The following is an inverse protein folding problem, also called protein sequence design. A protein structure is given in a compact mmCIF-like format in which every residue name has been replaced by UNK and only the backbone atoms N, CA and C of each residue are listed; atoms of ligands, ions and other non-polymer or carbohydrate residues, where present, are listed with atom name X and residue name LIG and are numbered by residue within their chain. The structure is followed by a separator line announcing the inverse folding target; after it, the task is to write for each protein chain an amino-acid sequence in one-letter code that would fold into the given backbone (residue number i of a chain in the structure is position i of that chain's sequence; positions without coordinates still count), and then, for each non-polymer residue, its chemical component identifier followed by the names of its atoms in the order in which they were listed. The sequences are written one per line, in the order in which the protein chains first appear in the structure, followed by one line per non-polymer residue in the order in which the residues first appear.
data_IF_255467746289
#
_entry.id   IF_255467746289
#
_cell.length_a   1.000
_cell.length_b   1.000
_cell.length_c   1.000
_cell.angle_alpha   90.00
_cell.angle_beta   90.00
_cell.angle_gamma   90.00
#
_symmetry.space_group_name_H-M   'P 1'
#
loop_
_entity.id
_entity.type
_entity.pdbx_description
1 polymer ?
#
# COMPACT_ATOMS: atom_id res chain seq x y z
N UNK A 1 27.71 8.07 16.21
CA UNK A 1 27.36 9.54 16.97
C UNK A 1 25.91 10.07 17.21
N UNK A 2 24.84 9.71 17.95
CA UNK A 2 23.53 10.41 18.11
C UNK A 2 23.51 11.53 17.13
N UNK A 3 22.30 12.27 16.46
CA UNK A 3 21.90 13.29 15.74
C UNK A 3 21.82 14.31 16.67
N UNK A 4 21.20 13.95 18.14
CA UNK A 4 21.27 15.05 19.07
C UNK A 4 22.65 15.52 19.47
N UNK A 5 23.97 14.85 19.71
CA UNK A 5 24.95 15.04 20.33
C UNK A 5 25.64 15.62 19.15
N UNK A 6 25.25 15.97 18.06
CA UNK A 6 26.02 16.41 16.73
C UNK A 6 25.30 17.69 16.64
N UNK A 7 24.25 17.54 16.62
CA UNK A 7 23.76 19.65 16.72
C UNK A 7 23.70 20.30 18.28
N UNK A 8 24.13 19.61 19.04
CA UNK A 8 24.25 20.32 20.33
C UNK A 8 26.00 20.41 20.46
N UNK A 9 26.86 19.83 19.94
CA UNK A 9 28.31 19.56 19.60
C UNK A 9 28.51 20.98 18.24
N UNK A 10 27.60 21.35 17.38
CA UNK A 10 27.84 22.18 16.85
C UNK A 10 27.04 24.04 17.36
N UNK A 11 26.35 23.29 18.26
CA UNK A 11 25.92 24.64 19.13
C UNK A 11 26.53 25.14 20.02
N UNK A 12 27.15 24.40 20.63
CA UNK A 12 28.15 24.44 21.91
C UNK A 12 29.86 25.05 20.94
N UNK A 13 30.03 24.94 19.76
CA UNK A 13 30.95 25.57 19.08
C UNK A 13 30.53 26.58 18.57
N UNK A 14 29.47 26.70 18.00
CA UNK A 14 28.93 28.29 17.37
C UNK A 14 28.66 29.37 18.54
N UNK A 15 28.29 28.79 19.63
CA UNK A 15 28.45 30.14 21.09
C UNK A 15 29.65 30.36 21.47
N UNK A 16 30.78 29.79 21.50
CA UNK A 16 31.94 29.65 22.10
C UNK A 16 32.37 30.37 21.34
N UNK A 17 32.60 30.43 19.70
CA UNK A 17 33.07 30.93 18.88
C UNK A 17 32.27 32.39 18.69
N UNK A 18 31.20 32.66 19.15
CA UNK A 18 30.89 33.78 18.78
C UNK A 18 30.87 34.35 20.43
N UNK A 19 31.52 34.20 21.16
CA UNK A 19 31.28 34.63 22.64
C UNK A 19 32.57 34.79 22.33
N UNK A 20 34.00 34.45 22.18
CA UNK A 20 35.68 34.32 22.48
C UNK A 20 36.07 35.22 21.20
N UNK A 21 35.08 35.31 19.61
CA UNK A 21 35.57 35.83 18.58
C UNK A 21 36.17 37.21 18.47
N UNK A 22 34.91 38.23 19.19
CA UNK A 22 34.67 39.51 19.24
C UNK A 22 35.48 40.05 20.57
N UNK A 23 36.02 39.11 21.43
CA UNK A 23 36.63 39.43 22.69
C UNK A 23 38.34 39.41 22.13
N UNK A 24 39.16 38.67 21.57
CA UNK A 24 39.92 38.63 21.26
C UNK A 24 40.29 39.61 20.34
N UNK A 25 39.20 39.54 19.39
CA UNK A 25 39.77 40.64 18.30
C UNK A 25 40.24 42.14 18.87
N UNK A 26 39.35 42.41 20.49
CA UNK A 26 39.02 43.66 20.89
C UNK A 26 40.58 43.68 21.61
N UNK A 27 41.07 42.33 22.06
CA UNK A 27 42.30 42.81 23.03
C UNK A 27 43.93 42.63 22.30
N UNK A 28 43.56 42.47 20.73
CA UNK A 28 44.28 42.57 19.97
C UNK A 28 44.40 44.15 19.31
N UNK A 29 43.46 44.39 19.15
CA UNK A 29 43.35 45.78 18.87
C UNK A 29 43.70 46.62 19.72
N UNK A 30 43.69 46.56 20.84
CA UNK A 30 44.16 47.08 22.11
C UNK A 30 45.06 47.28 22.57
N UNK A 31 45.96 46.34 22.23
CA UNK A 31 47.22 46.16 22.63
C UNK A 31 48.45 47.02 21.16
N UNK A 32 47.93 46.81 19.93
CA UNK A 32 48.43 47.64 19.17
C UNK A 32 48.08 49.05 19.06
N UNK A 33 46.63 49.30 19.66
CA UNK A 33 46.51 50.99 19.84
C UNK A 33 47.46 51.57 21.18
N UNK A 34 47.78 50.67 22.27
CA UNK A 34 48.18 51.05 23.37
C UNK A 34 49.77 51.31 22.89
N UNK A 35 50.22 50.12 22.31
CA UNK A 35 51.47 50.13 21.69
C UNK A 35 52.21 51.54 20.81
N UNK A 36 51.03 52.23 19.96
CA UNK A 36 51.00 53.12 19.06
C UNK A 36 51.08 54.52 20.19
N UNK A 37 50.48 54.28 20.99
CA UNK A 37 50.49 55.41 22.05
C UNK A 37 52.08 55.92 22.54
N UNK A 38 53.34 55.38 23.26
CA UNK A 38 53.88 55.35 23.84
C UNK A 38 55.50 55.82 23.79
N UNK A 39 55.50 55.83 22.23
CA UNK A 39 56.66 56.65 21.90
C UNK A 39 56.92 58.55 21.93
N UNK A 40 57.38 58.52 23.36
CA UNK A 40 57.15 60.21 23.49
C UNK A 40 58.98 59.75 24.34
N UNK A 41 59.97 60.34 22.95
CA UNK A 41 61.24 60.44 23.36
C UNK A 41 61.61 61.55 24.46
N UNK A 42 61.84 61.73 25.73
CA UNK A 42 62.88 62.62 26.67
C UNK A 42 63.62 62.83 26.14
N UNK A 43 64.19 63.66 24.98
CA UNK A 43 65.18 64.39 25.03
C UNK A 43 65.12 65.99 25.73
N UNK A 44 66.62 65.99 26.30
CA UNK A 44 66.76 66.78 27.45
C UNK A 44 66.05 68.51 27.25
N UNK A 45 66.00 68.86 26.20
CA UNK A 45 65.26 70.48 25.71
C UNK A 45 64.06 70.77 24.45
N UNK A 46 62.81 70.11 25.60
CA UNK A 46 61.87 70.80 24.60
C UNK A 46 61.14 68.93 24.61
N UNK A 47 59.81 69.17 24.84
CA UNK A 47 59.12 68.20 24.45
C UNK A 47 57.76 68.13 23.28
N UNK A 48 59.14 67.57 21.55
CA UNK A 48 58.32 67.75 20.39
C UNK A 48 57.52 66.35 20.55
N UNK A 49 56.50 66.40 20.63
CA UNK A 49 55.66 65.24 19.99
C UNK A 49 55.07 64.99 18.22
N UNK A 50 56.21 64.57 18.06
CA UNK A 50 55.39 64.18 16.44
C UNK A 50 54.44 63.11 16.39
N UNK A 51 53.04 63.65 15.67
CA UNK A 51 52.30 62.68 15.35
C UNK A 51 52.24 61.52 14.75
N UNK A 52 52.88 60.44 15.20
CA UNK A 52 53.67 59.16 14.48
C UNK A 52 51.80 59.45 13.47
N UNK A 53 52.02 59.10 12.36
CA UNK A 53 51.06 58.69 11.33
C UNK A 53 50.51 57.07 11.54
N UNK A 54 49.14 57.14 11.70
CA UNK A 54 48.67 55.77 12.06
C UNK A 54 49.45 54.82 11.13
N UNK A 55 49.90 54.24 11.40
CA UNK A 55 50.15 52.93 10.27
C UNK A 55 49.05 51.72 10.76
N UNK A 56 48.14 51.75 10.12
CA UNK A 56 46.88 51.26 9.49
C UNK A 56 47.46 49.83 9.58
N UNK A 57 47.48 48.82 10.68
CA UNK A 57 48.29 47.38 10.60
C UNK A 57 47.00 46.58 10.02
N UNK A 58 47.51 46.75 9.05
CA UNK A 58 46.65 45.38 7.60
C UNK A 58 46.94 44.27 7.87
N UNK A 59 48.05 44.04 9.34
CA UNK A 59 48.50 42.65 9.92
C UNK A 59 46.96 42.09 10.45
N UNK A 60 46.84 43.19 11.50
CA UNK A 60 45.76 42.27 12.62
C UNK A 60 44.19 42.12 11.53
N UNK A 61 44.16 43.04 10.71
CA UNK A 61 42.53 42.82 9.98
C UNK A 61 42.58 41.26 8.82
N UNK A 62 43.78 41.31 8.52
CA UNK A 62 43.57 40.06 7.74
C UNK A 62 43.29 38.71 8.77
N UNK A 63 44.00 38.69 9.78
CA UNK A 63 43.74 37.53 10.68
C UNK A 63 42.78 37.60 11.42
N UNK A 64 41.88 39.13 11.53
CA UNK A 64 40.52 39.02 11.80
C UNK A 64 39.78 38.22 10.46
N UNK A 65 39.95 38.66 9.15
CA UNK A 65 39.37 38.46 8.19
C UNK A 65 39.62 36.65 8.21
N UNK A 66 40.61 35.76 8.41
CA UNK A 66 40.81 34.47 8.48
C UNK A 66 40.32 33.78 9.76
N UNK A 67 40.28 34.76 10.87
CA UNK A 67 39.47 34.22 11.71
C UNK A 67 38.39 33.67 11.43
N UNK A 68 37.59 34.83 10.79
CA UNK A 68 36.03 35.14 10.69
C UNK A 68 35.58 33.73 9.58
N UNK A 69 36.37 33.59 8.12
CA UNK A 69 36.45 32.81 6.90
C UNK A 69 36.29 31.44 7.67
N UNK A 70 37.45 31.19 8.82
CA UNK A 70 37.82 29.79 8.69
C UNK A 70 36.59 29.79 10.24
N UNK A 71 35.85 30.40 10.83
CA UNK A 71 34.55 30.03 11.27
C UNK A 71 33.42 29.57 10.24
N UNK A 72 33.45 30.50 9.14
CA UNK A 72 32.16 30.23 8.53
C UNK A 72 32.33 29.05 7.42
N UNK A 73 33.56 28.70 7.81
CA UNK A 73 34.20 27.22 7.14
C UNK A 73 33.31 26.38 7.93
N UNK A 74 34.35 26.03 9.24
CA UNK A 74 33.69 25.34 9.88
C UNK A 74 32.28 25.53 10.22
N UNK A 75 31.53 26.58 10.59
CA UNK A 75 30.24 26.11 10.52
C UNK A 75 29.54 25.49 9.69
N UNK A 76 29.84 25.80 8.34
CA UNK A 76 29.90 25.26 7.16
C UNK A 76 30.31 23.89 6.55
N UNK A 77 30.96 23.11 7.17
CA UNK A 77 31.33 22.05 7.70
C UNK A 77 30.55 21.32 8.28
N UNK A 78 30.60 21.93 9.73
CA UNK A 78 29.68 21.31 10.49
C UNK A 78 27.60 20.66 10.26
N UNK A 79 27.58 21.84 9.60
CA UNK A 79 26.18 21.58 9.20
C UNK A 79 26.33 20.92 7.71
N UNK A 80 27.17 20.61 7.12
CA UNK A 80 27.13 19.56 5.73
C UNK A 80 27.08 18.29 6.92
N UNK A 81 27.81 17.96 7.50
CA UNK A 81 28.06 17.01 8.29
C UNK A 81 26.78 16.50 8.97
N UNK A 82 26.22 17.42 9.57
CA UNK A 82 25.01 17.42 10.56
C UNK A 82 23.85 16.91 9.63
N UNK A 83 23.87 17.74 8.35
CA UNK A 83 23.16 16.80 7.12
C UNK A 83 23.09 15.61 6.44
N UNK A 84 24.12 15.18 6.38
CA UNK A 84 24.61 13.97 5.62
C UNK A 84 23.74 13.21 5.54
N UNK A 85 23.37 12.70 7.05
CA UNK A 85 22.50 11.47 7.19
C UNK A 85 21.13 11.66 6.56
N UNK A 86 20.72 12.81 6.56
CA UNK A 86 19.30 13.25 6.14
C UNK A 86 19.41 12.72 4.55
N UNK A 87 20.38 13.26 3.77
CA UNK A 87 20.52 13.03 2.31
C UNK A 87 20.85 11.43 2.18
N UNK A 88 21.84 10.83 2.80
CA UNK A 88 21.58 9.53 2.60
C UNK A 88 20.82 8.75 2.55
N UNK A 89 19.57 9.12 3.37
CA UNK A 89 18.63 8.85 3.20
C UNK A 89 17.21 9.22 1.93
N UNK A 90 17.77 9.92 1.34
CA UNK A 90 17.25 10.78 0.63
C UNK A 90 17.38 9.95 -0.83
N UNK A 91 18.47 10.29 -1.11
CA UNK A 91 19.45 9.70 -2.32
C UNK A 91 18.86 8.43 -2.85
N UNK A 92 18.61 7.37 -2.32
CA UNK A 92 18.27 6.06 -2.15
C UNK A 92 16.55 6.42 -2.76
N UNK A 93 15.64 7.26 -1.85
CA UNK A 93 14.28 7.19 -2.28
C UNK A 93 14.34 8.23 -3.64
N UNK A 94 14.95 8.97 -4.30
CA UNK A 94 14.94 9.69 -5.57
C UNK A 94 15.15 8.41 -6.59
N UNK A 95 16.41 7.64 -6.51
CA UNK A 95 16.17 6.57 -8.02
C UNK A 95 15.12 5.52 -7.73
N UNK A 96 14.12 5.14 -6.88
CA UNK A 96 13.13 4.10 -6.85
C UNK A 96 12.36 4.76 -8.07
N UNK A 97 12.23 3.67 -8.89
CA UNK A 97 12.02 3.60 -9.97
C UNK A 97 11.40 2.36 -9.97
N UNK A 98 9.86 1.98 -10.46
CA UNK A 98 9.17 0.28 -11.14
C UNK A 98 9.85 -0.69 -11.12
N UNK A 99 11.27 -0.37 -11.30
CA UNK A 99 12.55 -1.61 -11.41
C UNK A 99 13.12 -2.08 -10.17
N UNK A 100 13.19 -0.84 -9.76
CA UNK A 100 13.86 -1.03 -7.82
C UNK A 100 13.15 -1.01 -6.52
N UNK A 101 12.59 -0.99 -6.87
CA UNK A 101 11.47 -1.22 -5.79
C UNK A 101 11.79 -2.31 -4.41
N UNK A 102 12.77 -3.18 -4.67
CA UNK A 102 13.21 -4.21 -3.67
C UNK A 102 14.43 -3.68 -2.78
N UNK A 103 14.70 -1.80 -3.33
CA UNK A 103 15.99 -1.36 -2.36
C UNK A 103 15.48 -1.27 -0.94
N UNK A 104 15.92 -0.86 -0.01
CA UNK A 104 15.78 -0.72 1.04
C UNK A 104 16.81 -0.38 2.20
N UNK A 105 16.41 0.67 2.27
CA UNK A 105 17.58 1.60 3.42
C UNK A 105 18.33 1.36 4.11
N UNK A 106 17.47 -0.12 4.94
CA UNK A 106 18.61 -1.05 6.06
C UNK A 106 19.08 -0.28 6.87
N UNK A 107 19.19 1.22 7.18
CA UNK A 107 19.51 1.68 8.61
C UNK A 107 19.50 1.42 9.83
N UNK A 108 20.50 0.05 10.53
CA UNK A 108 20.35 0.16 11.49
C UNK A 108 20.81 1.52 12.71
N UNK A 109 19.75 1.67 13.73
CA UNK A 109 19.54 2.62 14.86
C UNK A 109 18.75 2.18 15.56
N UNK A 110 18.77 2.99 16.79
CA UNK A 110 17.14 3.46 17.47
C UNK A 110 17.11 4.58 17.88
N UNK A 111 17.77 6.12 17.12
CA UNK A 111 17.44 6.67 17.13
C UNK A 111 16.31 7.24 16.04
N UNK A 112 15.64 8.58 15.92
CA UNK A 112 15.16 9.34 15.01
C UNK A 112 15.13 8.73 13.68
N UNK A 113 16.23 8.36 13.09
CA UNK A 113 16.33 8.35 11.74
C UNK A 113 16.30 7.45 11.32
N UNK A 114 16.73 5.90 12.30
CA UNK A 114 16.49 4.95 12.53
C UNK A 114 15.36 3.98 12.46
N UNK A 115 14.13 4.98 13.13
CA UNK A 115 12.67 4.97 13.17
C UNK A 115 12.27 5.28 11.47
N UNK A 116 12.45 6.31 11.33
CA UNK A 116 12.16 6.97 10.04
C UNK A 116 12.51 5.80 8.92
N UNK A 117 13.96 5.22 8.83
CA UNK A 117 14.28 4.15 8.20
C UNK A 117 13.55 3.23 8.41
N UNK A 118 13.03 2.48 9.46
CA UNK A 118 12.19 1.53 9.32
C UNK A 118 10.41 1.92 8.98
N UNK A 119 9.70 3.09 8.79
CA UNK A 119 8.56 3.09 8.70
C UNK A 119 8.67 3.47 7.14
N UNK A 120 10.18 4.08 6.58
CA UNK A 120 10.42 4.35 4.88
C UNK A 120 10.08 2.92 4.34
N UNK A 121 11.06 2.20 4.77
CA UNK A 121 11.39 0.01 4.44
C UNK A 121 9.97 -0.80 4.44
N UNK A 122 9.21 -0.14 5.44
CA UNK A 122 7.78 -1.25 5.50
C UNK A 122 6.51 -0.51 4.97
N UNK A 123 6.87 1.24 4.66
CA UNK A 123 6.08 1.32 3.39
C UNK A 123 6.40 0.74 2.11
N UNK A 124 8.07 0.68 1.83
CA UNK A 124 8.36 -0.01 0.32
C UNK A 124 7.89 -0.99 0.26
N UNK A 125 7.81 -2.15 1.60
CA UNK A 125 7.39 -3.64 1.69
C UNK A 125 5.99 -3.42 0.91
N UNK A 126 5.12 -2.77 1.59
CA UNK A 126 3.40 -2.47 0.88
C UNK A 126 3.10 -2.15 -0.43
N UNK A 127 3.85 -1.20 -0.55
CA UNK A 127 4.05 -0.74 -2.35
C UNK A 127 4.86 -1.83 -3.43
N UNK A 128 5.76 -2.67 -2.61
CA UNK A 128 6.17 -3.33 -3.58
C UNK A 128 5.60 -4.81 -3.61
N UNK A 129 4.27 -5.39 -2.55
CA UNK A 129 3.80 -5.94 -2.62
C UNK A 129 2.63 -5.63 -3.80
N UNK A 130 2.04 -4.45 -3.28
CA UNK A 130 1.09 -4.03 -4.37
C UNK A 130 0.89 -3.88 -5.29
N UNK A 131 2.27 -3.96 -6.17
CA UNK A 131 2.86 -3.86 -7.39
C UNK A 131 2.77 -4.80 -7.76
N UNK A 132 3.70 -6.36 -7.36
CA UNK A 132 3.86 -7.30 -7.49
C UNK A 132 2.10 -8.00 -7.69
N UNK A 133 1.35 -7.80 -6.81
CA UNK A 133 -0.33 -7.91 -6.80
C UNK A 133 -0.51 -7.85 -7.94
N UNK A 134 -0.21 -6.59 -8.43
CA UNK A 134 -1.39 -5.79 -9.50
C UNK A 134 -0.25 -6.35 -10.95
N UNK A 135 0.85 -6.85 -11.03
CA UNK A 135 1.39 -7.42 -12.05
C UNK A 135 1.07 -8.75 -12.37
N UNK A 136 1.14 -9.93 -10.96
CA UNK A 136 0.44 -11.31 -10.90
C UNK A 136 -1.16 -10.93 -11.39
N UNK A 137 -2.39 -10.11 -11.31
CA UNK A 137 -3.34 -9.81 -11.50
C UNK A 137 -3.25 -9.55 -12.97
N UNK A 138 -2.67 -8.70 -13.74
CA UNK A 138 -2.89 -8.23 -15.09
C UNK A 138 -2.08 -9.27 -15.71
N UNK A 139 -1.53 -10.13 -15.82
CA UNK A 139 -0.37 -11.21 -15.99
C UNK A 139 -1.94 -12.52 -16.44
N UNK A 140 -2.50 -12.62 -15.07
CA UNK A 140 -3.52 -13.62 -14.71
C UNK A 140 -4.50 -13.22 -15.46
N UNK A 141 -5.27 -12.13 -15.45
CA UNK A 141 -6.27 -11.64 -16.42
C UNK A 141 -6.12 -11.90 -18.06
N UNK A 142 -4.54 -11.64 -18.08
CA UNK A 142 -4.25 -11.43 -19.92
C UNK A 142 -4.51 -12.89 -20.40
N UNK A 143 -4.28 -14.30 -19.28
CA UNK A 143 -3.97 -15.47 -19.72
C UNK A 143 -5.58 -16.09 -19.48
N UNK A 144 -6.43 -15.61 -18.70
CA UNK A 144 -8.12 -16.04 -18.14
C UNK A 144 -8.79 -15.61 -19.73
N UNK A 145 -8.58 -14.20 -20.22
CA UNK A 145 -9.30 -14.22 -21.37
C UNK A 145 -8.59 -15.17 -22.41
N UNK A 146 -7.26 -14.88 -22.52
CA UNK A 146 -6.56 -15.37 -24.18
C UNK A 146 -7.32 -17.06 -24.23
N UNK A 147 -7.49 -17.59 -23.42
CA UNK A 147 -8.02 -18.54 -23.11
C UNK A 147 -9.24 -19.18 -24.46
N UNK A 148 -10.19 -18.92 -24.02
CA UNK A 148 -11.33 -18.69 -23.87
C UNK A 148 -11.95 -17.57 -25.49
N UNK A 149 -11.35 -16.78 -25.71
CA UNK A 149 -10.82 -16.06 -26.76
C UNK A 149 -10.29 -17.77 -28.42
N UNK A 150 -9.45 -18.57 -27.75
CA UNK A 150 -9.12 -19.39 -28.63
C UNK A 150 -9.70 -19.92 -29.09
N UNK A 151 -10.35 -20.79 -27.60
CA UNK A 151 -11.19 -21.24 -27.71
C UNK A 151 -12.52 -21.03 -28.75
N UNK A 152 -13.08 -19.86 -28.40
CA UNK A 152 -14.68 -19.37 -29.31
C UNK A 152 -13.88 -19.08 -31.25
N UNK A 153 -12.53 -18.82 -31.33
CA UNK A 153 -12.08 -18.79 -32.87
C UNK A 153 -11.69 -20.44 -32.67
N UNK A 154 -11.31 -21.03 -32.56
CA UNK A 154 -10.99 -22.43 -33.42
C UNK A 154 -12.50 -22.98 -33.23
N UNK A 155 -13.56 -22.63 -32.26
CA UNK A 155 -14.87 -23.36 -32.48
C UNK A 155 -15.55 -22.50 -33.94
N UNK A 156 -14.87 -21.24 -34.66
CA UNK A 156 -15.40 -20.79 -35.69
C UNK A 156 -15.17 -20.89 -36.72
N UNK A 157 -13.18 -21.35 -36.38
CA UNK A 157 -12.70 -22.02 -37.76
C UNK A 157 -13.25 -22.86 -38.11
N UNK A 158 -13.38 -24.01 -37.30
CA UNK A 158 -14.08 -25.65 -37.33
C UNK A 158 -15.30 -25.37 -38.15
N UNK A 159 -16.00 -24.63 -37.61
CA UNK A 159 -17.43 -24.17 -37.85
C UNK A 159 -17.50 -23.73 -39.45
N UNK A 160 -16.52 -23.15 -39.88
CA UNK A 160 -16.16 -22.38 -40.75
C UNK A 160 -15.73 -23.76 -42.21
N UNK A 161 -15.22 -24.67 -41.74
CA UNK A 161 -14.30 -25.56 -42.23
C UNK A 161 -15.35 -26.11 -43.38
N UNK A 162 -16.66 -26.80 -43.33
CA UNK A 162 -17.18 -27.44 -43.79
C UNK A 162 -18.19 -27.38 -43.31
N UNK A 163 -19.65 -28.09 -44.03
CA UNK A 163 -21.01 -27.87 -43.73
C UNK A 163 -21.30 -28.37 -42.74
N UNK A 164 -21.81 -28.09 -41.57
CA UNK A 164 -22.73 -28.40 -40.75
C UNK A 164 -24.03 -29.24 -40.71
N UNK A 165 -24.43 -30.14 -39.81
CA UNK A 165 -25.75 -30.34 -39.96
C UNK A 165 -26.67 -29.99 -38.45
N UNK A 166 -27.68 -29.51 -38.86
CA UNK A 166 -27.99 -28.60 -38.18
C UNK A 166 -27.92 -29.31 -36.27
N UNK A 167 -28.21 -30.38 -35.92
CA UNK A 167 -28.00 -30.74 -34.67
C UNK A 167 -26.31 -30.44 -34.19
N UNK A 168 -25.44 -30.05 -35.29
CA UNK A 168 -24.01 -30.07 -35.07
C UNK A 168 -23.60 -27.90 -34.98
N UNK A 169 -24.71 -27.50 -36.05
CA UNK A 169 -25.03 -26.14 -35.58
C UNK A 169 -25.67 -25.33 -34.58
N UNK A 170 -26.54 -26.22 -33.93
CA UNK A 170 -26.94 -25.99 -32.23
C UNK A 170 -25.74 -26.24 -31.42
N UNK A 171 -24.95 -27.58 -31.22
CA UNK A 171 -24.60 -27.65 -30.54
C UNK A 171 -22.98 -26.49 -30.58
N UNK A 172 -22.52 -25.96 -31.88
CA UNK A 172 -21.49 -25.35 -32.00
C UNK A 172 -22.00 -23.69 -31.11
N UNK A 173 -23.40 -23.25 -32.11
CA UNK A 173 -23.96 -21.69 -31.04
C UNK A 173 -24.27 -21.77 -29.94
N UNK A 174 -24.97 -23.31 -28.84
CA UNK A 174 -24.94 -23.05 -27.75
C UNK A 174 -23.15 -23.42 -27.01
N UNK A 175 -22.16 -23.88 -27.65
CA UNK A 175 -20.93 -23.93 -27.26
C UNK A 175 -20.06 -22.47 -27.20
N UNK A 176 -20.46 -21.81 -28.40
CA UNK A 176 -19.98 -20.13 -28.42
C UNK A 176 -20.58 -19.11 -27.51
N UNK A 177 -22.30 -19.02 -27.43
CA UNK A 177 -22.64 -18.35 -26.22
C UNK A 177 -22.07 -18.93 -24.75
N UNK A 178 -22.16 -19.91 -24.24
CA UNK A 178 -21.59 -20.79 -23.08
C UNK A 178 -20.20 -19.89 -22.91
N UNK A 179 -19.58 -19.76 -23.69
CA UNK A 179 -18.09 -19.40 -23.86
C UNK A 179 -17.95 -17.80 -23.92
N UNK A 180 -19.24 -16.99 -24.33
CA UNK A 180 -19.36 -15.59 -24.37
C UNK A 180 -19.74 -15.00 -22.74
N UNK A 181 -20.54 -15.86 -22.45
CA UNK A 181 -21.50 -16.28 -21.01
C UNK A 181 -20.29 -16.04 -19.67
N UNK A 182 -19.37 -16.84 -20.06
CA UNK A 182 -18.27 -17.10 -19.42
C UNK A 182 -17.10 -15.94 -19.40
N UNK A 183 -17.26 -15.17 -20.90
CA UNK A 183 -16.16 -14.31 -20.79
C UNK A 183 -17.09 -12.86 -20.15
N UNK A 184 -18.10 -12.51 -20.42
CA UNK A 184 -18.77 -11.34 -19.86
C UNK A 184 -18.47 -11.66 -18.46
N UNK A 185 -18.87 -12.36 -17.55
CA UNK A 185 -18.59 -13.10 -16.24
C UNK A 185 -17.17 -12.85 -16.08
N UNK A 186 -16.37 -13.08 -16.40
CA UNK A 186 -14.63 -12.75 -16.26
C UNK A 186 -14.66 -11.30 -16.24
N UNK A 187 -14.88 -10.48 -17.12
CA UNK A 187 -14.70 -8.97 -17.72
C UNK A 187 -15.51 -8.17 -16.34
N UNK A 188 -16.54 -8.60 -16.07
CA UNK A 188 -17.78 -8.19 -14.64
C UNK A 188 -16.56 -8.22 -13.56
N UNK A 189 -16.42 -8.94 -13.51
CA UNK A 189 -15.75 -9.67 -12.28
C UNK A 189 -14.25 -8.77 -12.16
N UNK A 190 -13.62 -8.41 -13.07
CA UNK A 190 -12.65 -7.60 -13.29
C UNK A 190 -12.22 -6.21 -13.14
N UNK A 191 -13.92 -5.91 -13.85
CA UNK A 191 -14.82 -4.45 -13.50
C UNK A 191 -14.76 -4.15 -11.77
N UNK A 192 -15.47 -5.07 -11.30
CA UNK A 192 -15.83 -5.22 -10.04
C UNK A 192 -14.55 -4.97 -9.19
N UNK A 193 -13.44 -5.67 -8.93
CA UNK A 193 -12.36 -5.25 -8.43
C UNK A 193 -11.48 -4.12 -8.57
N UNK A 194 -11.67 -4.04 -10.11
CA UNK A 194 -10.94 -2.34 -10.47
C UNK A 194 -11.73 -1.24 -9.55
N UNK A 195 -13.21 -1.37 -9.45
CA UNK A 195 -13.97 -0.38 -9.21
C UNK A 195 -14.26 -0.61 -7.05
N UNK A 196 -13.76 -0.99 -6.85
CA UNK A 196 -13.86 -1.85 -5.09
C UNK A 196 -12.24 -1.03 -4.89
N UNK A 197 -10.98 -1.38 -5.47
CA UNK A 197 -10.00 -0.69 -5.16
C UNK A 197 -10.40 0.66 -5.09
N UNK A 198 -11.34 1.54 -6.03
CA UNK A 198 -11.47 2.77 -5.87
C UNK A 198 -11.67 3.37 -4.26
N UNK A 199 -12.55 2.77 -3.27
CA UNK A 199 -13.27 2.83 -2.74
C UNK A 199 -14.67 3.51 -2.94
N UNK A 200 -15.43 3.21 -1.76
CA UNK A 200 -16.99 3.84 -2.06
C UNK A 200 -17.20 5.52 -2.80
N UNK A 201 -18.22 5.05 -3.98
CA UNK A 201 -18.59 7.02 -4.26
C UNK A 201 -19.42 7.27 -3.40
N UNK A 202 -20.31 6.79 -2.82
CA UNK A 202 -21.30 7.01 -1.93
C UNK A 202 -21.42 5.79 -0.56
N UNK A 203 -21.92 6.63 0.68
CA UNK A 203 -22.18 5.75 1.69
C UNK A 203 -22.98 6.18 2.08
N UNK A 204 -24.93 4.98 1.99
CA UNK A 204 -25.46 5.47 2.66
C UNK A 204 -25.92 4.38 3.75
N UNK A 205 -26.88 4.15 4.52
CA UNK A 205 -27.28 3.55 5.20
C UNK A 205 -28.23 2.77 4.51
N UNK A 206 -27.78 1.04 4.95
CA UNK A 206 -28.41 -0.33 4.09
C UNK A 206 -28.38 -1.39 4.83
N UNK A 207 -30.31 -1.88 4.51
CA UNK A 207 -30.19 -2.65 5.41
C UNK A 207 -30.07 -4.39 4.73
N UNK A 208 -29.04 -4.75 5.74
CA UNK A 208 -28.15 -5.91 4.90
C UNK A 208 -28.81 -6.93 4.85
N UNK A 209 -30.12 -7.21 5.97
CA UNK A 209 -30.87 -8.38 5.85
C UNK A 209 -31.90 -8.29 5.01
N UNK A 210 -32.10 -7.27 4.26
CA UNK A 210 -33.11 -6.92 3.10
C UNK A 210 -31.93 -7.11 1.92
N UNK A 211 -31.17 -6.96 1.75
CA UNK A 211 -29.84 -7.41 0.14
C UNK A 211 -29.99 -8.42 0.45
N UNK A 212 -29.87 -9.20 1.50
CA UNK A 212 -29.30 -11.30 1.70
C UNK A 212 -30.79 -11.64 1.10
N UNK A 213 -31.58 -11.18 1.72
CA UNK A 213 -33.11 -11.44 0.99
C UNK A 213 -33.20 -11.68 -0.10
N UNK A 214 -33.13 -10.54 -0.85
CA UNK A 214 -33.53 -10.11 -2.34
C UNK A 214 -32.45 -11.22 -3.01
N UNK A 215 -30.85 -11.72 -2.70
CA UNK A 215 -29.74 -12.44 -3.44
C UNK A 215 -30.40 -13.48 -3.49
N UNK A 216 -31.07 -14.01 -1.95
CA UNK A 216 -31.03 -15.53 -1.85
C UNK A 216 -32.45 -15.80 -2.31
N UNK A 217 -33.20 -14.80 -2.71
CA UNK A 217 -34.09 -15.08 -3.98
C UNK A 217 -34.00 -15.28 -5.03
N UNK A 218 -32.72 -14.51 -5.84
CA UNK A 218 -32.32 -14.50 -7.21
C UNK A 218 -31.72 -15.73 -7.15
N UNK A 219 -31.11 -16.56 -6.49
CA UNK A 219 -30.54 -17.64 -6.20
C UNK A 219 -31.05 -19.06 -5.83
N UNK A 220 -32.36 -18.96 -5.83
CA UNK A 220 -33.29 -19.98 -4.97
C UNK A 220 -33.25 -20.78 -6.32
N UNK A 221 -33.48 -20.58 -7.40
CA UNK A 221 -33.53 -21.64 -8.98
C UNK A 221 -32.59 -22.13 -8.67
N UNK A 222 -31.32 -21.73 -9.18
CA UNK A 222 -29.91 -22.48 -8.77
C UNK A 222 -29.21 -23.23 -7.64
N UNK A 223 -29.92 -22.52 -6.76
CA UNK A 223 -29.53 -23.46 -5.50
C UNK A 223 -30.27 -25.05 -5.74
N UNK A 224 -31.69 -25.08 -5.91
CA UNK A 224 -32.33 -26.26 -6.25
C UNK A 224 -31.93 -27.08 -7.51
N UNK A 225 -31.17 -26.34 -8.57
CA UNK A 225 -31.21 -27.06 -10.08
C UNK A 225 -29.64 -28.14 -9.25
N UNK A 226 -28.91 -27.21 -8.09
CA UNK A 226 -27.83 -27.53 -7.56
C UNK A 226 -28.31 -28.78 -6.54
N UNK A 227 -28.97 -29.11 -5.96
CA UNK A 227 -28.95 -29.94 -4.89
C UNK A 227 -28.89 -29.31 -3.62
N UNK A 228 -28.91 -28.19 -3.69
CA UNK A 228 -28.32 -27.26 -2.19
C UNK A 228 -29.65 -26.73 -1.66
N UNK A 229 -29.53 -27.25 0.04
CA UNK A 229 -30.70 -26.32 0.83
C UNK A 229 -30.17 -24.90 1.48
N UNK A 230 -31.01 -24.25 1.68
CA UNK A 230 -30.17 -22.77 1.49
C UNK A 230 -31.13 -22.88 2.70
N UNK A 231 -30.79 -22.57 3.58
CA UNK A 231 -30.91 -22.13 5.28
C UNK A 231 -30.64 -20.37 5.47
N UNK A 232 -31.24 -19.78 5.95
CA UNK A 232 -31.12 -18.40 6.20
C UNK A 232 -31.78 -17.93 7.86
N UNK A 233 -30.77 -16.84 8.50
CA UNK A 233 -31.06 -16.42 10.17
C UNK A 233 -30.74 -15.30 9.57
N UNK A 234 -31.73 -13.94 9.54
CA UNK A 234 -31.79 -13.25 9.16
C UNK A 234 -32.13 -11.63 10.21
N UNK A 235 -31.06 -11.45 10.73
CA UNK A 235 -31.65 -10.49 11.73
C UNK A 235 -31.31 -8.95 11.40
N UNK A 236 -32.12 -8.20 11.88
CA UNK A 236 -31.95 -6.45 11.16
C UNK A 236 -30.72 -6.07 11.34
N UNK A 237 -30.01 -5.76 10.35
CA UNK A 237 -28.70 -4.88 10.41
C UNK A 237 -28.63 -3.96 9.39
N UNK A 238 -28.23 -2.52 9.78
CA UNK A 238 -28.00 -1.63 8.85
C UNK A 238 -26.58 -1.74 8.99
N UNK A 239 -26.10 -1.44 7.72
CA UNK A 239 -24.75 -0.75 7.86
C UNK A 239 -24.25 0.34 6.19
N UNK A 240 -23.39 0.98 6.54
CA UNK A 240 -23.30 2.41 5.83
C UNK A 240 -22.34 1.59 4.56
N UNK A 241 -22.90 2.03 3.60
CA UNK A 241 -22.07 1.61 2.23
C UNK A 241 -22.97 1.81 0.81
N UNK A 242 -22.67 0.92 -0.04
CA UNK A 242 -23.13 0.94 -1.36
C UNK A 242 -24.27 -0.35 -1.68
N UNK A 243 -25.31 0.07 -1.90
CA UNK A 243 -26.46 -1.14 -2.50
C UNK A 243 -25.62 -2.29 -3.28
N UNK A 244 -25.20 -1.83 -4.49
CA UNK A 244 -24.67 -2.29 -5.38
C UNK A 244 -23.58 -3.23 -5.29
N UNK A 245 -22.77 -2.75 -4.47
CA UNK A 245 -21.70 -3.49 -3.95
C UNK A 245 -21.65 -4.64 -2.88
N UNK A 246 -22.58 -3.96 -1.67
CA UNK A 246 -23.09 -5.11 -0.83
C UNK A 246 -24.08 -6.47 -1.07
N UNK A 247 -25.05 -6.27 -2.42
CA UNK A 247 -25.48 -7.34 -3.35
C UNK A 247 -24.95 -7.88 -4.04
N UNK A 248 -23.45 -7.21 -4.87
CA UNK A 248 -22.73 -8.63 -5.49
C UNK A 248 -21.41 -8.86 -4.30
N UNK A 249 -21.50 -8.32 -3.09
CA UNK A 249 -20.42 -9.02 -2.04
C UNK A 249 -21.59 -10.13 -1.43
N UNK A 250 -22.93 -10.50 -1.41
CA UNK A 250 -23.43 -11.19 -0.66
C UNK A 250 -23.37 -12.50 -1.95
N UNK A 251 -23.53 -11.75 -3.29
CA UNK A 251 -24.07 -12.84 -4.47
C UNK A 251 -22.66 -13.57 -4.91
N UNK A 252 -21.44 -13.18 -4.49
CA UNK A 252 -20.37 -14.04 -4.85
C UNK A 252 -20.21 -14.90 -4.11
N UNK A 253 -20.49 -14.82 -2.38
CA UNK A 253 -20.65 -15.29 -1.31
C UNK A 253 -21.64 -16.77 -1.81
N UNK A 254 -22.59 -16.49 -1.80
CA UNK A 254 -23.58 -17.18 -2.20
C UNK A 254 -23.61 -18.59 -3.37
N UNK A 255 -22.99 -17.70 -4.82
CA UNK A 255 -22.30 -18.89 -5.57
C UNK A 255 -21.49 -19.41 -5.34
N UNK A 256 -20.67 -18.51 -4.63
CA UNK A 256 -19.62 -19.70 -4.24
C UNK A 256 -19.94 -20.80 -3.31
N UNK A 257 -20.70 -20.55 -2.33
CA UNK A 257 -21.53 -21.78 -1.45
C UNK A 257 -22.57 -22.60 -2.38
N UNK A 258 -23.46 -22.43 -3.35
CA UNK A 258 -23.80 -23.26 -4.06
C UNK A 258 -22.81 -23.96 -5.13
N UNK A 259 -21.62 -23.38 -5.39
CA UNK A 259 -21.10 -23.76 -6.90
C UNK A 259 -20.34 -25.21 -5.92
N UNK A 260 -19.64 -25.12 -4.97
CA UNK A 260 -19.08 -25.50 -4.06
C UNK A 260 -19.14 -26.41 -3.61
N UNK A 261 -20.30 -26.71 -3.04
CA UNK A 261 -21.02 -27.85 -2.37
C UNK A 261 -21.30 -29.02 -2.68
N UNK A 262 -21.97 -29.94 -2.54
CA UNK A 262 -22.36 -31.45 -2.71
C UNK A 262 -23.73 -31.62 -3.07
N UNK A 263 -23.89 -32.40 -3.87
CA UNK A 263 -25.47 -32.72 -4.06
C UNK A 263 -26.21 -33.25 -2.26
N UNK A 264 -27.66 -32.70 -2.10
CA UNK A 264 -28.09 -32.84 -0.73
C UNK A 264 -27.32 -32.39 0.17
N UNK A 265 -25.98 -30.87 -0.19
CA UNK A 265 -25.82 -30.38 0.87
C UNK A 265 -26.46 -29.09 1.31
N UNK A 266 -25.68 -28.19 2.17
CA UNK A 266 -26.27 -27.26 3.00
C UNK A 266 -25.06 -25.72 2.63
N UNK A 267 -26.44 -24.81 2.56
CA UNK A 267 -25.74 -23.35 2.29
C UNK A 267 -26.77 -22.76 3.62
N UNK A 268 -26.12 -22.42 4.27
CA UNK A 268 -26.31 -21.47 5.61
C UNK A 268 -25.88 -20.07 5.38
N UNK A 269 -26.88 -19.00 5.31
CA UNK A 269 -26.68 -17.77 5.64
C UNK A 269 -27.03 -16.97 6.86
N UNK A 270 -25.99 -16.30 7.88
CA UNK A 270 -26.44 -15.69 8.56
C UNK A 270 -26.30 -13.95 8.84
N UNK A 271 -27.47 -13.34 9.20
CA UNK A 271 -27.10 -12.05 9.50
C UNK A 271 -26.85 -11.65 10.60
N UNK A 272 -26.15 -11.39 10.95
CA UNK A 272 -25.95 -10.82 13.13
C UNK A 272 -24.90 -9.24 13.39
N UNK A 273 -24.74 -9.30 14.57
CA UNK A 273 -24.44 -7.70 14.67
C UNK A 273 -22.56 -7.78 14.65
N UNK A 274 -21.98 -9.45 15.16
CA UNK A 274 -20.71 -9.46 14.81
C UNK A 274 -20.53 -11.11 15.10
N UNK A 275 -20.05 -11.63 13.78
CA UNK A 275 -19.95 -11.22 11.91
C UNK A 275 -21.64 -10.39 11.67
N UNK A 276 -21.21 -9.17 10.75
CA UNK A 276 -22.52 -8.56 10.09
C UNK A 276 -22.71 -9.86 9.31
N UNK A 277 -22.26 -10.52 8.27
CA UNK A 277 -22.70 -11.67 7.61
C UNK A 277 -22.19 -13.01 7.79
N UNK A 278 -22.13 -14.02 7.70
CA UNK A 278 -21.43 -15.39 8.03
C UNK A 278 -22.35 -16.00 6.54
N UNK A 279 -21.67 -16.81 5.53
CA UNK A 279 -21.55 -17.65 5.14
C UNK A 279 -21.51 -18.88 5.14
N UNK A 280 -22.27 -20.57 5.30
CA UNK A 280 -20.67 -21.78 5.33
C UNK A 280 -21.98 -22.48 4.80
N UNK A 281 -20.99 -23.22 3.65
CA UNK A 281 -21.63 -24.24 2.77
C UNK A 281 -20.56 -25.22 3.60
N UNK A 282 -21.61 -26.50 2.84
CA UNK A 282 -20.73 -28.05 3.04
C UNK A 282 -20.79 -28.21 2.20
N UNK A 283 -19.28 -29.44 1.62
CA UNK A 283 -18.48 -29.42 0.17
C UNK A 283 -17.59 -30.31 0.58
N UNK A 284 -16.63 -30.31 -0.32
CA UNK A 284 -15.11 -30.80 -0.05
C UNK A 284 -14.00 -30.26 1.10
N UNK A 285 -13.60 -30.94 2.07
CA UNK A 285 -12.76 -30.58 2.78
C UNK A 285 -11.38 -29.88 2.35
N UNK A 286 -11.60 -28.22 3.18
CA UNK A 286 -10.36 -27.47 2.63
C UNK A 286 -9.91 -27.43 3.37
N UNK A 287 -7.97 -27.45 2.62
CA UNK A 287 -6.79 -27.39 3.74
C UNK A 287 -6.63 -25.84 4.35
N UNK A 288 -6.57 -26.02 5.53
CA UNK A 288 -7.00 -24.68 6.56
C UNK A 288 -5.37 -23.67 6.08
N UNK A 289 -4.03 -24.37 5.47
CA UNK A 289 -3.08 -24.13 4.71
C UNK A 289 -3.37 -23.08 3.79
N UNK A 290 -4.24 -23.40 2.60
CA UNK A 290 -4.80 -22.96 1.53
C UNK A 290 -5.64 -22.31 1.74
N UNK A 291 -7.01 -21.51 2.59
CA UNK A 291 -7.70 -20.38 2.88
C UNK A 291 -7.19 -19.48 2.49
N UNK A 292 -6.00 -19.12 3.43
CA UNK A 292 -5.43 -17.55 3.05
C UNK A 292 -5.26 -17.41 1.52
N UNK A 293 -5.20 -18.13 1.12
CA UNK A 293 -4.77 -17.72 -0.59
C UNK A 293 -6.12 -17.90 -1.72
N UNK A 294 -7.16 -18.54 -0.82
CA UNK A 294 -8.39 -18.55 -1.36
C UNK A 294 -9.20 -17.12 -1.97
N UNK A 295 -8.61 -15.88 -1.33
CA UNK A 295 -8.66 -14.99 -1.53
C UNK A 295 -7.92 -13.97 -2.43
N UNK A 296 -6.83 -14.79 -2.92
CA UNK A 296 -5.97 -14.14 -3.85
C UNK A 296 -7.02 -14.16 -5.38
N UNK A 297 -6.97 -13.08 -6.27
CA UNK A 297 -7.54 -13.33 -7.90
C UNK A 297 -7.32 -14.68 -8.29
N UNK A 298 -8.21 -15.44 -9.36
CA UNK A 298 -7.38 -16.67 -10.31
C UNK A 298 -7.00 -17.44 -9.17
N UNK A 299 -7.16 -17.29 -7.97
CA UNK A 299 -6.60 -18.72 -7.01
C UNK A 299 -7.81 -19.63 -7.08
N UNK A 300 -7.59 -21.13 -6.96
CA UNK A 300 -8.13 -22.10 -7.17
C UNK A 300 -7.54 -23.39 -6.29
N UNK A 301 -8.26 -24.03 -5.68
CA UNK A 301 -7.91 -25.55 -5.14
C UNK A 301 -7.43 -26.22 -6.46
N UNK A 302 -6.07 -26.87 -5.75
CA UNK A 302 -5.31 -27.69 -7.37
C UNK A 302 -6.36 -29.13 -8.13
N UNK A 303 -7.70 -28.92 -7.37
CA UNK A 303 -8.18 -30.35 -7.80
C UNK A 303 -9.16 -29.36 -8.30
N UNK A 304 -9.89 -28.37 -8.30
CA UNK A 304 -10.84 -27.79 -9.05
C UNK A 304 -10.21 -27.27 -10.45
N UNK A 305 -8.87 -27.32 -10.71
CA UNK A 305 -8.16 -26.97 -12.13
C UNK A 305 -8.57 -28.09 -13.16
N UNK A 306 -9.38 -29.10 -12.70
CA UNK A 306 -9.56 -30.01 -14.00
C UNK A 306 -10.95 -29.82 -14.75
N UNK A 307 -11.82 -29.19 -13.18
CA UNK A 307 -13.21 -28.67 -13.56
C UNK A 307 -13.81 -28.14 -14.63
N UNK A 308 -13.73 -28.11 -15.92
CA UNK A 308 -14.17 -26.68 -16.99
C UNK A 308 -15.69 -26.06 -16.56
N UNK A 309 -16.09 -26.07 -15.73
CA UNK A 309 -17.51 -25.71 -15.20
C UNK A 309 -16.70 -24.51 -14.29
N UNK A 310 -15.79 -24.53 -13.62
CA UNK A 310 -15.47 -23.91 -12.42
C UNK A 310 -14.98 -22.61 -12.73
N UNK A 311 -15.49 -21.32 -12.27
CA UNK A 311 -15.41 -19.65 -12.49
C UNK A 311 -13.83 -19.59 -12.48
N UNK A 312 -13.66 -18.22 -12.89
CA UNK A 312 -12.31 -17.90 -13.05
C UNK A 312 -11.22 -17.49 -11.41
N UNK A 313 -12.09 -18.23 -10.58
CA UNK A 313 -10.89 -17.84 -8.87
C UNK A 313 -11.47 -16.24 -8.65
N UNK A 314 -12.89 -15.20 -9.15
CA UNK A 314 -12.48 -14.03 -9.00
C UNK A 314 -13.55 -13.72 -7.62
N UNK A 315 -14.55 -14.38 -7.31
CA UNK A 315 -15.62 -14.06 -6.72
C UNK A 315 -15.24 -13.70 -4.86
N UNK A 316 -14.18 -14.83 -4.54
CA UNK A 316 -13.91 -14.37 -3.26
C UNK A 316 -13.07 -13.40 -2.90
N UNK A 317 -12.02 -13.13 -4.64
CA UNK A 317 -11.35 -11.97 -4.07
C UNK A 317 -11.82 -10.51 -4.48
N UNK A 318 -13.38 -10.59 -5.05
CA UNK A 318 -14.28 -9.65 -5.62
C UNK A 318 -14.29 -9.12 -3.91
N UNK A 319 -15.06 -10.51 -2.99
CA UNK A 319 -16.07 -10.09 -1.79
C UNK A 319 -15.07 -9.53 -0.84
N UNK A 320 -13.46 -9.81 -0.89
CA UNK A 320 -12.52 -9.12 -0.25
C UNK A 320 -12.30 -7.77 -0.45
N UNK A 321 -12.18 -7.02 -1.49
CA UNK A 321 -12.17 -6.26 -2.22
C UNK A 321 -13.03 -5.27 -1.74
N UNK A 322 -14.37 -5.52 -1.71
CA UNK A 322 -15.90 -4.90 -1.45
C UNK A 322 -15.67 -4.28 -0.12
N UNK A 323 -15.45 -5.60 0.92
CA UNK A 323 -15.18 -5.73 2.33
C UNK A 323 -14.40 -4.48 2.88
N UNK A 324 -13.31 -4.36 2.35
CA UNK A 324 -12.35 -3.37 2.41
C UNK A 324 -12.47 -2.03 1.85
N UNK A 325 -13.39 -2.32 0.93
CA UNK A 325 -13.75 -0.61 0.50
C UNK A 325 -14.76 -0.02 1.53
N UNK A 326 -15.48 -1.08 2.01
CA UNK A 326 -16.56 -0.59 3.31
C UNK A 326 -16.17 -0.34 4.38
N UNK A 327 -14.50 -0.32 4.74
CA UNK A 327 -13.85 -0.47 5.90
C UNK A 327 -14.01 -1.55 6.69
N UNK A 328 -14.54 -2.89 6.17
CA UNK A 328 -14.76 -4.48 6.71
C UNK A 328 -13.81 -5.20 6.66
N UNK A 329 -13.91 -6.09 7.34
CA UNK A 329 -13.00 -7.19 7.24
C UNK A 329 -13.43 -8.48 7.26
N UNK A 330 -12.83 -9.20 6.15
CA UNK A 330 -13.41 -10.58 5.75
C UNK A 330 -12.47 -11.97 5.95
N UNK A 331 -12.73 -12.91 6.32
CA UNK A 331 -11.86 -14.21 6.99
C UNK A 331 -12.66 -15.56 6.49
N UNK A 332 -12.33 -16.54 5.93
CA UNK A 332 -12.55 -17.84 5.91
C UNK A 332 -11.78 -18.69 6.95
N UNK A 333 -13.11 -19.62 7.12
CA UNK A 333 -12.02 -21.00 7.76
C UNK A 333 -12.73 -22.16 6.85
N UNK A 334 -12.28 -23.49 7.18
CA UNK A 334 -12.42 -24.76 6.78
C UNK A 334 -14.03 -24.72 7.60
N UNK A 335 -14.90 -25.28 6.85
CA UNK A 335 -16.41 -25.92 7.09
C UNK A 335 -16.37 -27.39 8.64
N UNK A 336 -17.23 -27.02 9.72
CA UNK A 336 -17.22 -28.67 10.50
C UNK A 336 -17.45 -29.86 9.28
N UNK A 337 -18.48 -29.62 9.07
CA UNK A 337 -18.96 -30.24 7.65
C UNK A 337 -18.18 -30.35 6.57
N UNK A 338 -17.25 -30.37 6.16
CA UNK A 338 -16.32 -30.16 5.41
C UNK A 338 -16.77 -28.33 4.57
N UNK A 339 -16.44 -27.91 3.07
CA UNK A 339 -16.80 -26.66 2.90
C UNK A 339 -15.65 -25.90 3.75
N UNK A 340 -16.43 -24.60 3.16
CA UNK A 340 -16.11 -23.63 4.16
C UNK A 340 -16.61 -22.65 4.50
N UNK A 341 -16.63 -21.91 5.91
CA UNK A 341 -17.14 -20.72 6.48
C UNK A 341 -16.31 -19.76 6.29
N UNK A 342 -17.06 -18.13 5.43
CA UNK A 342 -16.66 -16.72 5.18
C UNK A 342 -17.59 -16.02 6.15
N UNK A 343 -16.85 -15.16 7.24
CA UNK A 343 -17.27 -14.49 8.14
C UNK A 343 -16.79 -12.63 7.51
N UNK A 344 -17.97 -11.91 7.53
CA UNK A 344 -17.78 -10.95 7.24
C UNK A 344 -18.10 -9.88 8.42
N UNK A 345 -17.16 -9.23 8.59
CA UNK A 345 -17.43 -7.73 9.49
C UNK A 345 -17.33 -6.34 9.00
N UNK A 346 -18.86 -5.71 8.89
CA UNK A 346 -19.04 -4.45 8.36
C UNK A 346 -19.29 -3.55 9.90
N UNK A 347 -18.69 -2.21 9.51
CA UNK A 347 -19.03 -1.42 10.39
C UNK A 347 -20.62 -1.17 10.45
N UNK A 348 -21.03 -0.89 11.64
CA UNK A 348 -22.32 -0.17 12.29
C UNK A 348 -22.99 0.77 11.97
N UNK A 349 -24.12 1.27 11.51
CA UNK A 349 -24.45 2.75 11.48
C UNK A 349 -24.21 3.53 13.02
N UNK A 350 -24.19 3.93 13.23
CA UNK A 350 -23.63 4.70 15.21
C UNK A 350 -25.13 5.61 14.69
#
# INVERSE_FOLDING_TARGET
MNPRRRVLLVGVLALLGGYWLPGLGKQVLAGVWWRAQTFCDLQTVGVVCEPVRPFIPVLPGLIELLILLAGVLAVWGAARWCLRPVRDLADPIADLGPQNLGHRIRRGGRDELGRLSRAIDDMMDRVTAGYEGQRRFAANASHELRTPLAVQRTLIEVGMSQPLTGEQLDLLTAQLLATNERNERLIEGLLALSESDQGLRSSTPQRLDEIVTSVLAAYSDRAAEAGVTVESRLAPRVVPGERVLLERLVGNLVENGIKYNRPGGRLTVTVGEDPALTVTNTGQTVPGEAVAGLFEPFRRLARDRTNQGGGAGLGLAIARSITQAHDGIIAARPGEDGGLRVDVQLPAVR
#
